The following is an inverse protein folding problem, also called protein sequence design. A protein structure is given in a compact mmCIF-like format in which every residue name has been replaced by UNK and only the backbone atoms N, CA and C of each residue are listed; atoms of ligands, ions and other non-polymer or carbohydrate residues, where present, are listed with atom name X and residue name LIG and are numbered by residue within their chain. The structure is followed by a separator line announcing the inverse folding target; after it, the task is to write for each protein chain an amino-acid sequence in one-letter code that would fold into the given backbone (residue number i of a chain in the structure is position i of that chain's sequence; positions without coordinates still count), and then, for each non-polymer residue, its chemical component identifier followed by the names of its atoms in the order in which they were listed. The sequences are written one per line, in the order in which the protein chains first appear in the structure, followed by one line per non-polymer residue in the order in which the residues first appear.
data_IF_215593124571
#
_entry.id   IF_215593124571
#
_cell.length_a   1.000
_cell.length_b   1.000
_cell.length_c   1.000
_cell.angle_alpha   90.00
_cell.angle_beta   90.00
_cell.angle_gamma   90.00
#
_symmetry.space_group_name_H-M   'P 1'
#
loop_
_entity.id
_entity.type
_entity.pdbx_description
1 polymer ?
#
# COMPACT_ATOMS: atom_id res chain seq x y z
N UNK A 1 9.76 0.81 -32.96
CA UNK A 1 9.21 0.08 -32.11
C UNK A 1 7.94 0.76 -31.54
N UNK A 2 6.92 0.11 -32.21
CA UNK A 2 5.94 0.75 -32.05
C UNK A 2 4.31 0.65 -30.65
N UNK A 3 4.91 1.63 -30.52
CA UNK A 3 3.23 1.38 -29.21
C UNK A 3 2.19 1.08 -29.20
N UNK A 4 1.53 -0.33 -29.05
CA UNK A 4 0.65 -0.40 -29.59
C UNK A 4 -0.49 0.99 -28.58
N UNK A 5 -1.39 1.10 -29.50
CA UNK A 5 -2.66 1.98 -28.34
C UNK A 5 -3.41 1.06 -28.02
N UNK A 6 -3.51 0.64 -26.77
CA UNK A 6 -4.51 -0.15 -25.78
C UNK A 6 -5.78 0.75 -25.38
N UNK A 7 -6.99 0.39 -26.12
CA UNK A 7 -8.06 0.92 -25.77
C UNK A 7 -8.37 1.47 -24.45
N UNK A 8 -8.38 0.53 -23.64
CA UNK A 8 -8.84 -0.15 -22.02
C UNK A 8 -7.58 0.68 -21.50
N UNK A 9 -6.74 1.53 -21.79
CA UNK A 9 -6.27 2.33 -20.72
C UNK A 9 -6.58 3.35 -21.09
N UNK A 10 -6.88 3.83 -22.09
CA UNK A 10 -7.79 5.25 -22.36
C UNK A 10 -9.11 4.86 -21.83
N UNK A 11 -9.77 4.35 -22.05
CA UNK A 11 -10.86 4.05 -21.29
C UNK A 11 -10.61 3.85 -19.31
N UNK A 12 -9.32 2.82 -19.04
CA UNK A 12 -9.59 3.42 -17.14
C UNK A 12 -9.67 5.01 -16.91
N UNK A 13 -8.28 5.52 -17.78
CA UNK A 13 -7.76 6.91 -17.10
C UNK A 13 -9.25 7.82 -17.37
N UNK A 14 -10.13 7.70 -18.30
CA UNK A 14 -11.33 8.25 -18.54
C UNK A 14 -12.37 7.91 -17.30
N UNK A 15 -12.15 6.84 -16.73
CA UNK A 15 -13.28 6.62 -16.04
C UNK A 15 -12.71 7.11 -14.46
N UNK A 16 -11.26 7.13 -14.48
CA UNK A 16 -10.77 7.76 -13.35
C UNK A 16 -10.80 9.22 -13.08
N UNK A 17 -11.15 10.17 -14.36
CA UNK A 17 -11.32 11.32 -14.14
C UNK A 17 -11.63 12.00 -13.01
N UNK A 18 -12.44 11.26 -12.18
CA UNK A 18 -12.32 12.09 -11.08
C UNK A 18 -12.25 12.52 -9.81
N UNK A 19 -11.08 11.01 -9.54
CA UNK A 19 -9.48 10.93 -8.43
C UNK A 19 -8.58 12.10 -9.40
N UNK A 20 -8.50 11.86 -10.67
CA UNK A 20 -7.20 12.50 -10.87
C UNK A 20 -7.33 14.50 -10.93
N UNK A 21 -8.81 14.55 -10.90
CA UNK A 21 -9.18 16.11 -11.14
C UNK A 21 -8.44 16.54 -9.70
N UNK A 22 -8.44 15.72 -8.40
CA UNK A 22 -7.94 16.29 -7.15
C UNK A 22 -6.60 16.39 -6.92
N UNK A 23 -5.32 16.19 -8.26
CA UNK A 23 -4.54 16.31 -8.60
C UNK A 23 -4.34 18.45 -8.72
N UNK A 24 -5.19 18.71 -9.66
CA UNK A 24 -5.17 19.84 -9.82
C UNK A 24 -5.87 21.00 -8.80
N UNK A 25 -6.91 20.60 -8.15
CA UNK A 25 -7.89 21.21 -7.02
C UNK A 25 -7.23 21.46 -5.80
N UNK A 26 -6.24 20.47 -5.47
CA UNK A 26 -5.67 20.12 -4.26
C UNK A 26 -3.85 19.49 -4.56
N UNK A 27 -3.31 20.88 -4.65
CA UNK A 27 -1.74 20.65 -4.64
C UNK A 27 -1.19 19.88 -3.22
N UNK A 28 -1.73 19.64 -2.20
CA UNK A 28 -1.16 18.34 -1.28
C UNK A 28 -1.14 17.43 -1.92
N UNK A 29 -2.19 16.29 -2.75
CA UNK A 29 -1.82 15.18 -3.41
C UNK A 29 -0.54 15.36 -3.87
N UNK A 30 0.36 13.86 -3.78
CA UNK A 30 1.49 13.84 -4.87
C UNK A 30 1.03 12.93 -6.16
N UNK A 31 1.29 13.77 -6.84
CA UNK A 31 0.95 12.38 -8.30
C UNK A 31 1.70 11.62 -8.57
N UNK A 32 2.90 11.43 -7.80
CA UNK A 32 4.01 9.86 -7.68
C UNK A 32 3.10 9.55 -6.34
N UNK A 33 3.25 8.13 -7.01
CA UNK A 33 2.72 6.75 -5.61
C UNK A 33 4.08 6.21 -4.54
N UNK A 34 5.32 6.73 -5.35
CA UNK A 34 6.45 6.15 -4.89
C UNK A 34 6.69 5.77 -3.51
N UNK A 35 6.14 6.67 -2.65
CA UNK A 35 6.38 6.66 -0.97
C UNK A 35 5.09 5.61 -0.27
N UNK A 36 4.40 5.24 -0.91
CA UNK A 36 3.35 3.72 -0.49
C UNK A 36 3.60 2.79 -1.06
N UNK A 37 4.36 2.86 -2.30
CA UNK A 37 4.73 1.68 -2.94
C UNK A 37 5.97 1.08 -2.22
N UNK A 38 6.91 2.17 -1.92
CA UNK A 38 8.32 1.62 -1.08
C UNK A 38 7.71 1.32 0.28
N UNK A 39 6.44 1.84 0.84
CA UNK A 39 5.89 1.42 2.09
C UNK A 39 5.56 -0.24 1.98
N UNK A 40 5.11 -0.40 0.90
CA UNK A 40 3.97 -1.81 1.08
C UNK A 40 5.25 -2.60 0.49
N UNK A 41 5.99 -2.48 -0.61
CA UNK A 41 6.95 -3.87 -0.80
C UNK A 41 7.70 -4.49 -0.09
N UNK A 42 8.01 -4.34 1.21
CA UNK A 42 8.81 -4.91 1.93
C UNK A 42 7.89 -6.59 2.45
N UNK A 43 6.27 -5.69 2.32
CA UNK A 43 5.22 -6.65 3.29
C UNK A 43 5.14 -7.65 1.61
N UNK A 44 4.98 -6.83 0.14
CA UNK A 44 4.49 -7.79 -0.65
C UNK A 44 6.11 -8.76 -1.39
N UNK A 45 7.30 -8.42 -1.12
CA UNK A 45 8.49 -9.38 -0.86
C UNK A 45 8.38 -10.46 0.09
N UNK A 46 7.75 -10.18 1.44
CA UNK A 46 7.88 -11.02 2.09
C UNK A 46 6.68 -12.18 2.32
N UNK A 47 5.33 -11.46 1.44
CA UNK A 47 4.79 -12.53 1.33
C UNK A 47 4.77 -13.86 0.17
N UNK A 48 5.53 -12.91 -0.79
CA UNK A 48 6.21 -14.03 -1.93
C UNK A 48 6.65 -15.18 -1.60
N UNK A 49 7.54 -14.61 -0.39
CA UNK A 49 8.81 -15.81 0.49
C UNK A 49 8.12 -16.66 1.36
N UNK A 50 7.15 -16.30 2.13
CA UNK A 50 6.47 -16.96 3.36
C UNK A 50 5.44 -18.52 2.58
N UNK A 51 6.02 -19.47 3.43
CA UNK A 51 5.89 -20.59 2.31
C UNK A 51 4.59 -21.28 2.85
N UNK A 52 4.22 -20.72 3.75
CA UNK A 52 2.26 -21.26 4.51
C UNK A 52 1.83 -19.74 4.51
N UNK A 53 2.03 -18.68 3.87
CA UNK A 53 0.57 -16.89 3.60
C UNK A 53 0.22 -17.19 2.49
N UNK A 54 -0.71 -18.26 2.25
CA UNK A 54 -1.48 -18.60 1.14
C UNK A 54 -3.06 -18.34 1.15
N UNK A 55 -3.47 -18.06 2.66
CA UNK A 55 -4.99 -17.91 2.61
C UNK A 55 -5.45 -16.59 2.98
N UNK A 56 -6.54 -16.37 2.32
CA UNK A 56 -7.05 -14.91 1.99
C UNK A 56 -7.43 -14.17 3.79
N UNK A 57 -7.69 -15.30 4.72
CA UNK A 57 -7.42 -15.09 6.35
C UNK A 57 -6.37 -14.47 6.62
N UNK A 58 -4.79 -15.34 6.17
CA UNK A 58 -3.85 -14.89 6.11
C UNK A 58 -3.56 -13.93 5.70
N UNK A 59 -3.62 -13.35 4.68
CA UNK A 59 -3.49 -12.30 3.98
C UNK A 59 -3.56 -10.79 4.72
N UNK A 60 -5.37 -10.92 5.27
CA UNK A 60 -6.00 -9.65 5.88
C UNK A 60 -5.55 -9.54 7.27
N UNK A 61 -5.12 -10.67 8.11
CA UNK A 61 -4.55 -10.99 9.27
C UNK A 61 -3.04 -10.22 9.22
N UNK A 62 -2.25 -10.73 7.86
CA UNK A 62 -0.96 -9.76 7.77
C UNK A 62 -0.81 -8.66 7.47
N UNK A 63 -1.39 -7.99 6.76
CA UNK A 63 -2.22 -6.37 6.20
C UNK A 63 -2.25 -5.43 7.80
N UNK A 64 -3.49 -6.40 8.84
CA UNK A 64 -3.65 -5.58 10.03
C UNK A 64 -2.46 -5.87 10.48
N UNK A 65 -1.66 -6.44 10.86
CA UNK A 65 -0.07 -6.42 11.57
C UNK A 65 0.54 -5.57 10.97
N UNK A 66 1.26 -5.42 9.54
CA UNK A 66 1.93 -4.46 9.01
C UNK A 66 1.29 -3.04 8.96
N UNK A 67 -0.17 -2.67 9.01
CA UNK A 67 -0.10 -1.34 9.16
C UNK A 67 -0.13 -0.91 10.13
N UNK A 68 -0.23 -1.69 11.36
CA UNK A 68 0.11 -1.18 12.74
C UNK A 68 1.89 -1.02 12.96
N UNK A 69 2.62 -1.95 12.21
CA UNK A 69 3.90 -1.68 12.75
C UNK A 69 4.01 -0.38 11.56
N UNK A 70 3.64 -0.22 10.12
CA UNK A 70 4.39 0.94 9.63
C UNK A 70 3.53 2.51 10.53
N UNK A 71 2.52 2.18 10.96
CA UNK A 71 2.03 3.21 12.05
C UNK A 71 2.89 3.52 12.97
N UNK A 72 3.32 2.84 14.00
CA UNK A 72 4.59 2.52 15.22
C UNK A 72 5.84 3.08 14.56
N UNK A 73 6.40 3.00 12.91
CA UNK A 73 6.99 3.39 12.11
C UNK A 73 7.37 4.48 12.27
N UNK A 74 6.25 5.28 11.80
CA UNK A 74 6.01 6.94 11.34
C UNK A 74 6.00 7.23 12.65
N UNK A 75 5.25 7.24 13.71
CA UNK A 75 5.40 7.75 15.13
C UNK A 75 6.71 7.66 15.58
N UNK A 76 7.88 6.72 15.54
CA UNK A 76 9.33 6.21 16.14
C UNK A 76 9.05 5.92 17.07
N UNK A 77 8.46 4.85 17.88
CA UNK A 77 8.15 4.07 18.32
C UNK A 77 8.23 2.68 17.83
N UNK A 78 9.42 1.62 18.35
CA UNK A 78 9.44 0.86 18.04
C UNK A 78 8.25 -0.50 18.23
N UNK A 79 8.47 -0.83 17.19
CA UNK A 79 6.85 -1.63 16.77
C UNK A 79 6.87 -3.19 17.61
N UNK A 80 8.05 -3.71 18.16
CA UNK A 80 7.69 -4.60 18.83
C UNK A 80 7.10 -4.26 20.28
N UNK A 81 7.38 -3.60 20.72
CA UNK A 81 7.23 -2.64 22.11
C UNK A 81 5.66 -1.87 21.81
N UNK A 82 5.06 -1.27 20.46
CA UNK A 82 3.60 -1.21 20.53
C UNK A 82 2.73 -2.58 20.27
N UNK A 83 3.42 -3.20 19.54
CA UNK A 83 2.29 -4.41 19.24
C UNK A 83 2.34 -5.31 20.85
N UNK A 84 3.45 -5.24 21.57
CA UNK A 84 3.36 -6.03 22.97
C UNK A 84 2.75 -5.55 23.73
N UNK A 85 2.29 -3.77 23.89
CA UNK A 85 1.65 -3.08 24.36
C UNK A 85 0.14 -3.25 24.05
N UNK A 86 -0.59 -3.85 22.70
CA UNK A 86 -1.52 -3.58 22.58
C UNK A 86 -2.20 -5.16 22.75
N UNK A 87 -1.54 -6.16 22.80
CA UNK A 87 -1.99 -7.37 22.84
C UNK A 87 -1.83 -8.18 24.21
N UNK A 88 -1.24 -6.91 25.35
CA UNK A 88 -0.95 -7.80 26.43
C UNK A 88 -1.48 -6.96 27.52
N UNK A 89 -2.45 -5.89 26.75
CA UNK A 89 -3.08 -5.01 27.81
C UNK A 89 -4.97 -5.79 27.78
#
# INVERSE_FOLDING_TARGET
MGGQFNPGAVHYLISQRSKLKLYVEDGRHSICNKAQEDAILPFCIGRCKWLFADTVAGANASENLYSLLQTSQVDGIAGYHYLRSLFIA
#
